data_IF_243072432242
#
_entry.id   IF_243072432242
#
_cell.length_a   1.000
_cell.length_b   1.000
_cell.length_c   1.000
_cell.angle_alpha   90.00
_cell.angle_beta   90.00
_cell.angle_gamma   90.00
#
_symmetry.space_group_name_H-M   'P 1'
#
loop_
_entity.id
_entity.type
_entity.pdbx_description
1 polymer ?
#
# COMPACT_ATOMS: atom_id res chain seq x y z
N UNK A 1 -2.48 -11.88 -35.99
CA UNK A 1 -1.71 -10.73 -34.83
C UNK A 1 -2.58 -11.65 -33.65
N UNK A 2 -1.72 -12.04 -33.18
CA UNK A 2 -2.98 -12.87 -31.66
C UNK A 2 -2.78 -11.85 -30.88
N UNK A 3 -4.04 -11.06 -30.04
CA UNK A 3 -4.10 -10.35 -28.75
C UNK A 3 -3.81 -10.69 -27.32
N UNK A 4 -2.54 -10.67 -26.62
CA UNK A 4 -2.37 -10.86 -25.40
C UNK A 4 -3.25 -10.79 -24.67
N UNK A 5 -4.30 -11.42 -24.06
CA UNK A 5 -5.20 -11.27 -23.04
C UNK A 5 -3.96 -11.35 -21.63
N UNK A 6 -4.30 -9.71 -21.46
CA UNK A 6 -3.28 -9.05 -20.10
C UNK A 6 -4.15 -9.23 -18.90
N UNK A 7 -4.02 -10.48 -18.37
CA UNK A 7 -4.56 -11.10 -16.83
C UNK A 7 -4.21 -10.20 -15.89
N UNK A 8 -5.28 -9.30 -15.83
CA UNK A 8 -4.95 -8.59 -14.91
C UNK A 8 -6.46 -8.73 -13.33
N UNK A 9 -6.07 -8.69 -12.24
CA UNK A 9 -6.44 -8.80 -10.96
C UNK A 9 -7.53 -7.88 -10.83
N UNK A 10 -8.70 -7.72 -11.13
CA UNK A 10 -9.52 -6.77 -11.04
C UNK A 10 -10.17 -6.50 -9.29
N UNK A 11 -9.99 -4.88 -8.91
CA UNK A 11 -10.57 -5.13 -7.18
C UNK A 11 -11.85 -3.96 -7.88
N UNK A 12 -12.95 -4.54 -7.16
CA UNK A 12 -14.49 -4.08 -7.42
C UNK A 12 -14.16 -2.57 -6.47
N UNK A 13 -13.55 -2.69 -5.28
CA UNK A 13 -13.86 -1.95 -4.27
C UNK A 13 -12.35 -1.65 -4.35
N UNK A 14 -11.70 0.02 -3.98
CA UNK A 14 -10.78 0.69 -4.31
C UNK A 14 -10.27 0.03 -2.49
N UNK A 15 -10.73 0.00 -1.55
CA UNK A 15 -10.52 -0.06 -0.05
C UNK A 15 -10.14 -1.53 -0.01
N UNK A 16 -10.19 -2.63 -1.28
CA UNK A 16 -9.44 -4.01 -1.26
C UNK A 16 -8.10 -4.38 -1.10
N UNK A 17 -7.60 -2.97 -1.94
CA UNK A 17 -6.33 -2.69 -2.82
C UNK A 17 -5.50 -2.08 -1.65
N UNK A 18 -5.91 -1.01 -0.44
CA UNK A 18 -5.36 -0.49 0.49
C UNK A 18 -5.69 -1.23 1.62
N UNK A 19 -4.81 -2.34 2.30
CA UNK A 19 -4.87 -3.29 3.94
C UNK A 19 -4.67 -2.57 5.29
N UNK A 20 -3.72 -1.65 4.97
CA UNK A 20 -3.42 -0.97 6.00
C UNK A 20 -1.86 -0.07 5.90
N UNK A 21 -1.76 0.82 7.11
CA UNK A 21 -0.78 1.92 6.89
C UNK A 21 0.44 0.72 7.68
N UNK A 22 1.76 1.72 7.42
CA UNK A 22 2.95 1.06 7.71
C UNK A 22 3.24 1.89 9.45
N UNK A 23 3.22 1.49 10.70
CA UNK A 23 3.99 2.05 11.45
C UNK A 23 5.18 2.17 11.74
N UNK A 24 6.33 3.00 12.03
CA UNK A 24 7.83 2.71 12.05
C UNK A 24 8.53 4.13 12.00
N UNK A 25 9.42 4.28 12.86
CA UNK A 25 10.20 5.37 12.54
C UNK A 25 10.82 5.92 11.26
N UNK A 26 10.68 4.84 9.97
CA UNK A 26 10.89 5.93 9.01
C UNK A 26 9.54 6.24 7.98
N UNK A 27 8.24 5.35 8.28
CA UNK A 27 7.52 5.57 7.61
C UNK A 27 7.00 6.86 8.56
N UNK A 28 7.39 7.44 9.75
CA UNK A 28 7.10 8.76 10.38
C UNK A 28 7.94 9.69 9.58
N UNK A 29 8.82 9.48 9.21
CA UNK A 29 10.43 10.01 8.81
C UNK A 29 9.51 10.68 7.49
N UNK A 30 9.11 9.65 7.14
CA UNK A 30 8.73 10.44 5.33
C UNK A 30 7.26 11.03 5.59
N UNK A 31 6.86 11.17 6.03
CA UNK A 31 5.17 12.07 6.85
C UNK A 31 5.74 13.56 6.46
N UNK A 32 6.98 14.09 6.89
CA UNK A 32 7.07 14.96 6.66
C UNK A 32 7.53 15.57 5.28
N UNK A 33 7.94 15.08 3.92
CA UNK A 33 8.31 14.49 3.18
C UNK A 33 6.43 14.47 2.02
N UNK A 34 5.74 14.01 2.66
CA UNK A 34 4.29 14.14 2.32
C UNK A 34 4.51 12.60 1.57
N UNK A 35 5.25 11.62 1.93
CA UNK A 35 5.22 10.15 1.70
C UNK A 35 4.45 9.37 2.33
N UNK A 36 3.69 8.65 2.48
CA UNK A 36 3.07 7.72 3.13
C UNK A 36 3.04 6.25 2.72
N UNK A 37 3.10 5.48 3.99
CA UNK A 37 3.57 4.00 3.29
C UNK A 37 2.36 3.16 4.08
N UNK A 38 1.89 2.31 3.00
CA UNK A 38 0.70 1.49 2.93
C UNK A 38 1.15 -0.54 3.35
N UNK A 39 0.53 -0.97 3.79
CA UNK A 39 0.48 -2.74 3.23
C UNK A 39 -0.54 -2.66 2.08
N UNK A 40 -0.42 -2.98 1.26
CA UNK A 40 -1.53 -3.24 -0.02
C UNK A 40 -1.73 -4.72 -0.52
N UNK A 41 -2.53 -5.05 -1.40
CA UNK A 41 -2.91 -6.44 -1.80
C UNK A 41 -1.63 -6.77 -3.11
N UNK A 42 -1.23 -7.73 -2.56
CA UNK A 42 -0.06 -8.48 -3.07
C UNK A 42 0.03 -8.51 -4.58
N UNK A 43 -1.38 -9.21 -5.33
CA UNK A 43 -1.76 -8.70 -6.45
C UNK A 43 -2.30 -7.48 -7.45
N UNK A 44 -1.96 -6.31 -6.28
CA UNK A 44 -1.78 -4.52 -6.91
C UNK A 44 -1.05 -4.24 -7.92
N UNK A 45 -1.03 -3.27 -8.91
CA UNK A 45 -0.17 -2.60 -9.64
C UNK A 45 -0.41 -1.11 -9.03
N UNK A 46 0.64 -0.68 -9.61
CA UNK A 46 0.64 0.87 -9.51
C UNK A 46 -0.31 2.16 -9.55
N UNK A 47 -0.77 1.63 -11.01
CA UNK A 47 -2.01 2.54 -10.94
C UNK A 47 -3.25 2.36 -10.59
N UNK A 48 -3.67 1.03 -9.89
CA UNK A 48 -4.55 0.89 -9.09
C UNK A 48 -4.35 1.47 -7.45
N UNK A 49 -2.77 1.23 -7.18
CA UNK A 49 -3.06 1.83 -5.97
C UNK A 49 -2.95 3.09 -6.10
N UNK A 50 -2.42 3.73 -7.18
CA UNK A 50 -3.03 5.57 -6.99
C UNK A 50 -4.37 5.61 -6.99
N UNK A 51 -5.34 4.79 -7.78
CA UNK A 51 -6.47 5.36 -8.01
C UNK A 51 -7.61 5.14 -6.76
N UNK A 52 -6.87 4.17 -5.85
CA UNK A 52 -7.62 3.99 -4.77
C UNK A 52 -7.25 4.71 -3.70
N UNK A 53 -6.02 5.04 -3.69
CA UNK A 53 -5.49 6.47 -2.52
C UNK A 53 -6.59 7.66 -2.54
N UNK A 54 -6.42 7.77 -4.17
CA UNK A 54 -6.87 9.12 -4.95
C UNK A 54 -8.72 9.09 -4.47
N UNK A 55 -8.92 7.70 -4.70
CA UNK A 55 -10.92 7.49 -4.37
C UNK A 55 -10.74 7.54 -2.74
N UNK A 56 -10.05 6.67 -1.83
CA UNK A 56 -10.23 6.86 -0.67
C UNK A 56 -10.20 8.16 0.80
N UNK A 57 -9.17 8.73 0.01
CA UNK A 57 -8.75 9.68 0.42
C UNK A 57 -8.87 11.09 -0.23
N UNK A 58 -9.46 11.37 -1.21
CA UNK A 58 -9.69 12.35 -1.70
C UNK A 58 -8.59 13.41 -1.85
N UNK A 59 -7.36 12.68 -2.12
CA UNK A 59 -6.46 13.26 -2.48
C UNK A 59 -5.78 13.16 -3.85
N UNK A 60 -4.71 14.06 -4.10
CA UNK A 60 -3.91 13.41 -5.53
C UNK A 60 -2.36 13.21 -5.00
N UNK A 61 -2.97 12.19 -6.01
CA UNK A 61 -1.03 11.30 -5.47
C UNK A 61 -0.40 11.34 -6.87
N UNK A 62 0.86 12.01 -6.96
CA UNK A 62 2.38 12.97 -7.21
C UNK A 62 2.93 11.21 -7.90
N UNK A 63 3.22 10.53 -7.08
CA UNK A 63 4.28 9.29 -7.10
C UNK A 63 3.92 8.07 -6.79
N UNK A 64 4.33 6.93 -6.35
CA UNK A 64 3.89 5.59 -6.22
C UNK A 64 4.96 4.48 -6.63
N UNK A 65 5.58 4.61 -5.52
CA UNK A 65 6.88 2.90 -5.62
C UNK A 65 6.32 2.37 -4.51
N UNK A 66 6.68 0.99 -4.78
CA UNK A 66 6.19 -0.24 -4.59
C UNK A 66 7.51 -1.42 -4.39
N UNK A 67 7.53 -2.13 -2.83
CA UNK A 67 8.58 -3.29 -2.92
C UNK A 67 7.56 -4.28 -2.00
N UNK A 68 8.48 -5.42 -2.62
CA UNK A 68 7.63 -6.92 -2.04
C UNK A 68 8.46 -7.42 -1.18
N UNK A 69 8.36 -7.68 0.14
CA UNK A 69 8.91 -7.82 1.07
C UNK A 69 8.57 -9.02 1.75
N UNK A 70 9.43 -10.53 1.37
CA UNK A 70 9.35 -11.62 2.13
C UNK A 70 9.26 -11.89 3.71
N UNK A 71 8.36 -12.65 3.76
CA UNK A 71 8.40 -12.80 4.82
C UNK A 71 9.58 -14.08 5.62
N UNK A 72 9.66 -13.49 6.63
CA UNK A 72 10.33 -14.34 7.66
C UNK A 72 10.32 -15.60 8.17
N UNK A 73 11.00 -16.66 8.33
CA UNK A 73 10.97 -17.83 8.36
C UNK A 73 10.95 -17.85 9.75
N UNK A 74 10.36 -18.48 10.78
CA UNK A 74 10.48 -18.60 11.95
C UNK A 74 10.17 -20.05 12.39
N UNK A 75 10.78 -20.70 13.56
CA UNK A 75 11.25 -22.24 14.44
C UNK A 75 9.85 -21.83 15.27
N UNK A 76 9.15 -23.03 15.09
CA UNK A 76 7.98 -23.26 15.83
C UNK A 76 8.19 -24.98 16.43
N UNK A 77 7.78 -25.22 17.66
CA UNK A 77 7.89 -26.49 18.32
C UNK A 77 7.50 -27.72 17.10
N UNK A 78 6.91 -28.08 16.26
CA UNK A 78 6.41 -28.66 14.98
C UNK A 78 7.31 -28.12 13.76
N UNK A 79 8.45 -27.51 13.67
CA UNK A 79 9.11 -27.15 12.39
C UNK A 79 9.33 -25.42 12.17
N UNK A 80 9.31 -25.17 10.99
CA UNK A 80 9.58 -24.31 10.48
C UNK A 80 8.64 -23.58 9.60
N UNK A 81 7.80 -22.37 10.22
CA UNK A 81 6.63 -22.21 9.74
C UNK A 81 7.45 -20.15 8.88
N UNK A 82 6.71 -20.22 7.94
CA UNK A 82 6.65 -18.83 7.28
C UNK A 82 5.58 -18.14 7.46
N UNK A 83 6.00 -16.63 7.58
CA UNK A 83 4.89 -15.79 7.89
C UNK A 83 4.54 -15.13 6.20
N UNK A 84 3.09 -14.26 6.42
CA UNK A 84 2.95 -13.73 4.97
C UNK A 84 3.85 -13.15 4.45
N UNK A 85 3.57 -13.24 2.81
CA UNK A 85 5.02 -12.46 2.02
C UNK A 85 3.85 -11.02 1.80
N UNK A 86 4.43 -9.60 1.73
CA UNK A 86 3.78 -8.66 2.15
C UNK A 86 3.94 -7.18 1.07
N UNK A 87 3.30 -6.86 -0.28
CA UNK A 87 3.62 -5.62 -0.40
C UNK A 87 3.34 -4.41 -0.13
N UNK A 88 4.34 -3.71 0.01
CA UNK A 88 3.87 -2.22 0.74
C UNK A 88 4.34 -1.20 -0.33
N UNK A 89 3.68 0.07 -0.26
CA UNK A 89 3.53 0.70 -1.24
C UNK A 89 3.70 2.38 -0.99
N UNK A 90 4.84 2.74 -1.18
CA UNK A 90 5.46 4.70 -0.66
C UNK A 90 4.54 5.22 -1.49
N UNK A 91 3.58 5.96 -1.07
CA UNK A 91 2.77 6.89 -2.16
C UNK A 91 3.13 8.54 -2.29
N UNK A 92 3.71 9.09 -2.52
CA UNK A 92 3.72 10.42 -2.73
C UNK A 92 2.59 11.29 -2.94
N UNK A 93 2.30 12.21 -2.02
CA UNK A 93 1.14 13.29 -2.47
C UNK A 93 1.33 14.05 -3.03
N UNK A 94 0.45 15.00 -3.95
CA UNK A 94 0.49 16.52 -3.85
C UNK A 94 0.99 17.41 -3.06
N UNK A 95 1.67 18.60 -2.78
CA UNK A 95 1.82 19.58 -1.79
C UNK A 95 0.13 20.20 -1.51
N UNK A 96 0.12 20.04 0.03
CA UNK A 96 -1.23 20.85 0.34
C UNK A 96 -1.86 19.58 0.89
N UNK A 97 -1.61 18.75 0.26
CA UNK A 97 -3.03 17.17 0.33
C UNK A 97 -1.95 16.55 1.81
N UNK A 98 -3.32 15.95 2.64
CA UNK A 98 -2.84 15.29 4.13
C UNK A 98 -3.57 14.22 4.20
N UNK A 99 -3.41 13.30 4.95
CA UNK A 99 -3.72 11.92 4.89
C UNK A 99 -3.95 12.02 6.28
N UNK A 100 -5.43 11.65 6.74
CA UNK A 100 -5.37 11.33 8.46
C UNK A 100 -5.56 9.58 8.41
N UNK A 101 -3.90 9.85 9.28
CA UNK A 101 -3.96 8.20 9.07
C UNK A 101 -3.91 7.33 10.21
N UNK A 102 -3.94 8.25 11.25
CA UNK A 102 -3.65 7.67 12.85
C UNK A 102 -5.55 8.44 13.88
N UNK A 103 -6.35 8.33 13.13
CA UNK A 103 -7.53 8.34 14.00
C UNK A 103 -7.37 9.65 15.22
N UNK A 104 -7.19 10.94 14.44
CA UNK A 104 -7.49 11.50 15.63
C UNK A 104 -8.92 12.34 15.42
N UNK A 105 -9.92 12.75 16.47
CA UNK A 105 -11.24 12.95 16.43
C UNK A 105 -11.74 13.75 15.44
N UNK A 106 -12.25 12.97 14.18
CA UNK A 106 -13.09 13.64 13.41
C UNK A 106 -14.30 14.79 13.79
N UNK A 107 -13.92 16.06 13.63
CA UNK A 107 -14.99 16.93 13.66
C UNK A 107 -16.29 16.77 12.46
#
# INVERSE_FOLDING_TARGET
MSEATVTSKTYSDPRDVLVKPVVSEKSYALLDENKYTFIVAPGSNKTQIKQAVEAVFSVKVTGVNTINRQGKRKRTRTGFGKRADTKRAIVTLAEGDRIDIFGGPTS
#
